data_IF_679008811626
#
_entry.id   IF_679008811626
#
_cell.length_a   1.000
_cell.length_b   1.000
_cell.length_c   1.000
_cell.angle_alpha   90.00
_cell.angle_beta   90.00
_cell.angle_gamma   90.00
#
_symmetry.space_group_name_H-M   'P 1'
#
loop_
_entity.id
_entity.type
_entity.pdbx_description
1 polymer ?
#
# COMPACT_ATOMS: atom_id res chain seq x y z
N UNK A 1 -38.30 12.36 -52.52
CA UNK A 1 -37.52 12.64 -51.53
C UNK A 1 -37.63 11.85 -50.64
N UNK A 2 -36.34 10.67 -50.42
CA UNK A 2 -36.69 9.74 -49.66
C UNK A 2 -36.01 10.25 -48.39
N UNK A 3 -36.73 9.70 -47.21
CA UNK A 3 -35.83 10.21 -45.75
C UNK A 3 -34.65 9.60 -45.89
N UNK A 4 -33.75 10.32 -45.12
CA UNK A 4 -32.38 9.99 -44.22
C UNK A 4 -32.69 9.31 -43.28
N UNK A 5 -32.23 7.91 -42.93
CA UNK A 5 -32.30 7.56 -41.77
C UNK A 5 -31.00 8.05 -41.20
N UNK A 6 -31.39 8.37 -39.94
CA UNK A 6 -31.20 8.90 -38.52
C UNK A 6 -29.66 7.98 -38.39
N UNK A 7 -28.52 8.28 -38.49
CA UNK A 7 -27.71 7.25 -37.45
C UNK A 7 -28.13 7.18 -35.94
N UNK A 8 -28.70 5.88 -35.26
CA UNK A 8 -28.79 5.34 -34.04
C UNK A 8 -27.19 4.69 -33.67
N UNK A 9 -26.93 5.66 -33.40
CA UNK A 9 -25.23 5.55 -32.11
C UNK A 9 -25.98 5.24 -30.94
N UNK A 10 -25.96 4.32 -30.58
CA UNK A 10 -26.30 3.62 -29.25
C UNK A 10 -24.75 3.28 -28.79
N UNK A 11 -24.00 4.57 -28.34
CA UNK A 11 -22.50 4.40 -27.94
C UNK A 11 -22.95 3.23 -26.66
N UNK A 12 -22.65 2.33 -27.30
CA UNK A 12 -22.17 1.21 -26.03
C UNK A 12 -21.52 1.69 -24.53
N UNK A 13 -22.27 1.94 -23.43
CA UNK A 13 -21.77 1.94 -22.17
C UNK A 13 -20.65 1.06 -22.11
N UNK A 14 -19.39 1.61 -21.99
CA UNK A 14 -18.06 1.06 -21.00
C UNK A 14 -18.42 0.25 -20.19
N UNK A 15 -17.72 -0.92 -20.47
CA UNK A 15 -17.65 -1.96 -19.50
C UNK A 15 -17.37 -1.07 -18.14
N UNK A 16 -17.70 -1.46 -16.94
CA UNK A 16 -17.16 -0.47 -15.45
C UNK A 16 -15.66 -1.20 -15.46
N UNK A 17 -14.94 -0.96 -15.27
CA UNK A 17 -13.06 -1.14 -14.87
C UNK A 17 -13.46 -2.61 -13.58
N UNK A 18 -12.11 -3.13 -13.77
CA UNK A 18 -12.59 -4.66 -13.16
C UNK A 18 -11.14 -4.69 -12.22
N UNK A 19 -10.36 -4.11 -12.66
CA UNK A 19 -8.88 -3.70 -11.85
C UNK A 19 -8.46 -2.45 -10.47
N UNK A 20 -8.60 -2.58 -9.65
CA UNK A 20 -8.12 -2.39 -8.41
C UNK A 20 -6.30 -1.92 -8.40
N UNK A 21 -5.91 -0.61 -8.37
CA UNK A 21 -4.70 -0.13 -8.24
C UNK A 21 -4.45 0.44 -7.61
N UNK A 22 -3.74 -0.02 -5.97
CA UNK A 22 -3.51 1.02 -4.33
C UNK A 22 -2.25 1.15 -4.75
N UNK A 23 -2.02 2.81 -4.24
CA UNK A 23 -0.42 2.89 -3.57
C UNK A 23 -1.06 3.14 -2.17
N UNK A 24 0.21 2.52 -1.67
CA UNK A 24 0.10 2.99 -0.33
C UNK A 24 0.84 3.99 0.30
N UNK A 25 0.15 4.98 1.01
CA UNK A 25 0.77 6.50 1.19
C UNK A 25 1.68 6.14 2.54
N UNK A 26 2.93 7.15 2.58
CA UNK A 26 3.56 6.94 3.75
C UNK A 26 3.88 8.29 4.28
N UNK A 27 3.70 9.35 3.92
CA UNK A 27 4.22 10.84 3.99
C UNK A 27 3.48 12.27 3.39
N UNK A 28 3.37 13.09 4.10
CA UNK A 28 2.30 14.20 3.68
C UNK A 28 3.45 15.10 2.75
N UNK A 29 3.43 15.46 1.26
CA UNK A 29 4.11 16.46 0.57
C UNK A 29 3.13 18.01 0.67
N UNK A 30 3.68 18.81 1.28
CA UNK A 30 3.05 20.14 1.42
C UNK A 30 3.10 21.10 0.25
N UNK A 31 3.55 21.07 -0.70
CA UNK A 31 4.01 21.48 -2.03
C UNK A 31 5.21 22.03 -1.85
N UNK A 32 5.27 22.46 -3.32
CA UNK A 32 6.87 23.63 -3.50
C UNK A 32 7.29 22.97 -5.33
N UNK A 33 8.14 24.04 -5.27
CA UNK A 33 8.60 24.01 -7.47
C UNK A 33 9.18 22.78 -7.19
N UNK A 34 9.79 22.07 -6.27
CA UNK A 34 10.75 20.68 -6.74
C UNK A 34 9.60 19.62 -7.24
N UNK A 35 8.33 19.82 -7.42
CA UNK A 35 7.76 19.01 -7.19
C UNK A 35 7.43 17.44 -6.79
N UNK A 36 7.86 17.45 -5.55
CA UNK A 36 7.91 16.48 -4.40
C UNK A 36 9.91 15.44 -4.08
N UNK A 37 10.54 16.47 -5.08
CA UNK A 37 12.11 15.88 -5.17
C UNK A 37 12.72 16.33 -4.02
N UNK A 38 12.26 17.67 -3.15
CA UNK A 38 13.44 18.41 -2.22
C UNK A 38 12.36 17.64 -1.01
N UNK A 39 13.42 17.64 -0.28
CA UNK A 39 12.73 16.31 1.24
C UNK A 39 12.09 18.12 2.21
N UNK A 40 12.48 19.12 1.98
CA UNK A 40 12.45 20.02 3.00
C UNK A 40 10.15 20.43 2.60
N UNK A 41 9.89 20.30 1.52
CA UNK A 41 8.44 19.93 0.83
C UNK A 41 7.80 18.87 1.71
N UNK A 42 8.22 17.81 2.54
CA UNK A 42 7.41 17.02 3.07
C UNK A 42 7.80 16.81 4.75
N UNK A 43 6.22 16.22 5.21
CA UNK A 43 6.19 16.40 6.22
C UNK A 43 6.71 14.75 6.87
N UNK A 44 7.99 14.48 7.13
CA UNK A 44 8.25 13.13 7.63
C UNK A 44 8.63 12.92 9.01
N UNK A 45 8.22 11.63 9.33
CA UNK A 45 8.92 11.40 10.74
C UNK A 45 10.58 11.31 10.29
N UNK A 46 11.33 10.46 11.79
CA UNK A 46 12.49 10.62 11.45
C UNK A 46 13.55 9.83 10.88
N UNK A 47 12.44 8.55 10.80
CA UNK A 47 12.61 7.45 10.39
C UNK A 47 12.38 7.93 8.65
N UNK A 48 11.70 8.62 8.42
CA UNK A 48 11.13 8.55 6.84
C UNK A 48 12.64 9.41 5.99
N UNK A 49 13.43 9.80 6.51
CA UNK A 49 14.56 11.09 6.12
C UNK A 49 14.99 10.17 4.98
N UNK A 50 15.23 10.88 3.89
CA UNK A 50 15.72 10.57 2.89
C UNK A 50 14.76 9.33 1.59
N UNK A 51 13.87 9.35 2.28
CA UNK A 51 12.47 8.23 1.41
C UNK A 51 11.69 9.02 0.35
N UNK A 52 12.13 10.11 0.27
CA UNK A 52 10.87 11.21 -0.82
C UNK A 52 11.04 10.28 -2.19
N UNK A 53 12.33 10.27 -2.68
CA UNK A 53 12.51 9.79 -3.87
C UNK A 53 12.25 8.23 -4.16
N UNK A 54 11.74 7.72 -3.13
CA UNK A 54 10.93 6.45 -3.28
C UNK A 54 9.45 6.77 -3.00
N UNK A 55 8.85 7.45 -2.60
CA UNK A 55 7.51 8.00 -2.53
C UNK A 55 7.26 8.43 -4.15
N UNK A 56 7.80 9.70 -4.57
CA UNK A 56 8.14 9.78 -6.34
C UNK A 56 7.61 8.95 -6.77
N UNK A 57 8.64 7.70 -6.68
CA UNK A 57 8.08 6.85 -7.31
C UNK A 57 7.45 5.57 -7.57
N UNK A 58 6.82 5.50 -6.38
CA UNK A 58 5.67 4.88 -5.61
C UNK A 58 4.26 5.41 -6.40
N UNK A 59 3.89 6.82 -6.30
CA UNK A 59 3.50 7.62 -7.10
C UNK A 59 3.62 7.34 -9.11
N UNK A 60 4.69 7.56 -9.31
CA UNK A 60 5.04 7.17 -10.47
C UNK A 60 4.29 5.23 -10.78
N UNK A 61 5.02 4.41 -10.18
CA UNK A 61 4.57 3.06 -10.62
C UNK A 61 2.94 3.17 -10.33
N UNK A 62 2.41 3.78 -9.68
CA UNK A 62 0.68 3.80 -9.73
C UNK A 62 0.21 4.31 -10.92
N UNK A 63 0.55 5.40 -11.29
CA UNK A 63 -0.02 5.99 -12.20
C UNK A 63 0.61 5.56 -13.79
N UNK A 64 2.07 4.99 -13.60
CA UNK A 64 2.65 3.76 -14.75
C UNK A 64 1.66 2.61 -15.04
N UNK A 65 1.22 2.14 -13.54
CA UNK A 65 0.25 0.40 -13.89
C UNK A 65 -1.36 1.31 -14.04
N UNK A 66 -1.46 2.40 -13.65
CA UNK A 66 -3.31 3.09 -14.09
C UNK A 66 -3.08 3.11 -16.21
N UNK A 67 -2.16 3.89 -16.67
CA UNK A 67 -2.04 3.95 -17.89
C UNK A 67 -1.61 2.63 -18.77
N UNK A 68 -1.17 1.54 -18.27
CA UNK A 68 -0.78 0.42 -18.85
C UNK A 68 -2.17 -0.24 -19.10
N UNK A 69 -3.38 -0.05 -18.02
CA UNK A 69 -4.62 -0.56 -18.62
C UNK A 69 -5.74 0.12 -18.10
N UNK A 70 -5.59 1.47 -18.68
CA UNK A 70 -6.09 2.62 -18.77
C UNK A 70 -7.95 2.68 -18.11
N UNK A 71 -8.44 1.56 -19.54
CA UNK A 71 -9.83 1.33 -19.61
C UNK A 71 -10.31 0.26 -18.88
N UNK A 72 -9.54 -0.37 -18.32
CA UNK A 72 -10.24 -1.39 -17.04
C UNK A 72 -9.65 -1.07 -15.70
N UNK A 73 -8.85 0.01 -15.11
CA UNK A 73 -8.26 -0.43 -13.81
C UNK A 73 -8.72 1.03 -13.21
N UNK A 74 -8.49 0.99 -12.32
CA UNK A 74 -9.04 2.55 -11.27
C UNK A 74 -7.89 2.46 -10.33
N UNK A 75 -6.86 3.66 -10.50
CA UNK A 75 -5.76 4.46 -9.25
C UNK A 75 -6.23 4.72 -7.77
N UNK A 76 -5.76 4.31 -6.82
CA UNK A 76 -6.71 4.42 -5.32
C UNK A 76 -4.94 5.02 -4.89
N UNK A 77 -4.94 6.61 -4.69
CA UNK A 77 -4.17 6.54 -3.50
C UNK A 77 -4.39 6.85 -2.14
N UNK A 78 -3.75 6.00 -1.27
CA UNK A 78 -4.35 5.56 0.07
C UNK A 78 -3.89 5.63 1.15
N UNK A 79 -4.15 6.74 2.09
CA UNK A 79 -3.98 7.44 3.14
C UNK A 79 -4.31 8.51 3.65
N UNK A 80 -4.56 8.71 4.99
CA UNK A 80 -5.42 9.37 5.95
C UNK A 80 -3.94 10.69 5.91
N UNK A 81 -4.92 12.10 6.66
CA UNK A 81 -4.10 13.01 7.33
C UNK A 81 -3.52 12.26 8.73
N UNK A 82 -2.72 12.00 8.94
CA UNK A 82 -1.88 11.63 10.09
C UNK A 82 -1.01 12.51 10.94
N UNK A 83 -1.06 13.89 10.61
CA UNK A 83 -0.10 14.46 10.97
C UNK A 83 -0.73 16.11 11.49
N UNK A 84 -0.94 16.58 12.80
CA UNK A 84 -1.79 17.61 13.62
C UNK A 84 -1.31 18.92 13.15
N UNK A 85 -0.09 18.93 12.02
CA UNK A 85 0.06 19.95 11.21
C UNK A 85 -0.44 20.34 10.44
N UNK A 86 -1.40 18.96 9.70
CA UNK A 86 -2.17 19.64 8.22
C UNK A 86 -3.04 18.37 8.37
N UNK A 87 -4.16 19.01 7.66
CA UNK A 87 -5.40 18.13 7.45
C UNK A 87 -5.33 17.42 6.10
N UNK A 88 -4.31 18.13 5.57
CA UNK A 88 -4.06 17.08 4.15
C UNK A 88 -3.59 15.65 4.21
N UNK A 89 -4.65 15.04 3.46
CA UNK A 89 -4.51 13.43 3.25
C UNK A 89 -3.04 12.99 2.34
N UNK A 90 -2.42 12.02 3.29
CA UNK A 90 -1.11 11.49 2.63
C UNK A 90 -1.54 11.42 0.98
N UNK A 91 -2.70 10.79 0.62
CA UNK A 91 -3.78 9.82 -0.25
C UNK A 91 -3.58 11.64 -1.06
N UNK A 92 -4.31 12.82 -0.93
CA UNK A 92 -4.31 13.96 -1.93
C UNK A 92 -3.31 14.61 -1.83
N UNK A 93 -1.79 14.67 -0.58
CA UNK A 93 -0.58 14.98 -1.14
C UNK A 93 0.10 14.01 -2.52
N UNK A 94 -0.55 12.66 -2.40
CA UNK A 94 0.32 11.70 -3.32
C UNK A 94 -0.38 12.27 -4.87
N UNK A 95 -1.59 12.67 -4.73
CA UNK A 95 -2.28 13.26 -6.00
C UNK A 95 -1.85 14.19 -6.86
N UNK A 96 -1.44 15.37 -5.73
CA UNK A 96 -0.75 16.21 -5.86
C UNK A 96 0.60 16.59 -7.09
N UNK A 97 1.34 15.47 -6.01
CA UNK A 97 2.67 15.09 -6.00
C UNK A 97 2.45 14.89 -8.06
N UNK A 98 1.66 13.71 -8.30
CA UNK A 98 1.34 13.05 -9.55
C UNK A 98 0.84 14.29 -10.62
N UNK A 99 -0.07 15.17 -10.29
CA UNK A 99 -0.82 15.90 -10.89
C UNK A 99 0.80 17.02 -11.38
N UNK A 100 1.76 17.72 -10.39
CA UNK A 100 2.43 18.65 -10.94
C UNK A 100 3.95 18.06 -11.54
N UNK A 101 4.16 17.02 -11.19
CA UNK A 101 4.57 15.97 -12.20
C UNK A 101 3.99 15.94 -13.62
N UNK A 102 2.78 16.31 -13.77
CA UNK A 102 2.20 15.85 -15.31
C UNK A 102 1.83 14.41 -15.35
N UNK A 103 1.25 13.56 -14.10
CA UNK A 103 1.67 12.05 -14.16
C UNK A 103 2.56 11.64 -14.86
N UNK A 104 3.82 12.16 -14.94
CA UNK A 104 5.06 11.59 -15.46
C UNK A 104 5.06 11.03 -16.90
N UNK A 105 4.31 11.98 -18.06
CA UNK A 105 4.25 11.64 -19.02
C UNK A 105 3.10 10.44 -19.19
N UNK A 106 2.89 9.79 -18.03
CA UNK A 106 2.25 8.48 -18.54
C UNK A 106 0.56 8.55 -18.85
N UNK A 107 -0.02 9.93 -18.42
CA UNK A 107 -1.05 10.26 -18.67
C UNK A 107 -1.28 10.97 -19.26
N UNK A 108 -2.94 11.49 -20.39
CA UNK A 108 -2.81 12.19 -21.14
C UNK A 108 -3.53 13.15 -20.28
N UNK A 109 -3.57 14.85 -20.36
CA UNK A 109 -4.16 15.82 -19.38
C UNK A 109 -5.96 15.73 -20.49
N UNK A 110 -6.87 16.22 -19.78
CA UNK A 110 -8.08 16.70 -20.59
C UNK A 110 -7.62 17.93 -21.44
N UNK A 111 -7.71 17.48 -23.16
CA UNK A 111 -7.93 19.56 -23.05
C UNK A 111 -6.25 18.51 -24.56
N UNK A 112 -5.84 17.60 -24.58
CA UNK A 112 -5.47 16.40 -25.81
C UNK A 112 -6.73 15.95 -26.26
N UNK A 113 -6.83 15.90 -27.58
CA UNK A 113 -7.69 15.75 -28.73
C UNK A 113 -8.24 14.45 -28.67
N UNK A 114 -7.23 13.49 -28.03
CA UNK A 114 -7.12 11.90 -28.32
C UNK A 114 -7.80 11.12 -27.40
N UNK A 115 -8.56 11.39 -26.23
CA UNK A 115 -9.03 10.68 -25.03
C UNK A 115 -10.34 10.78 -24.55
N UNK A 116 -11.54 10.31 -24.61
CA UNK A 116 -12.46 10.45 -24.29
C UNK A 116 -13.26 9.75 -22.96
N UNK A 117 -12.30 9.64 -21.92
CA UNK A 117 -12.77 9.79 -20.88
C UNK A 117 -11.78 9.89 -19.80
N UNK A 118 -12.08 10.48 -18.59
CA UNK A 118 -11.06 10.79 -17.59
C UNK A 118 -10.41 10.18 -16.72
N UNK A 119 -9.56 10.75 -16.23
CA UNK A 119 -8.39 9.20 -15.27
C UNK A 119 -9.14 9.18 -14.41
N UNK A 120 -9.49 7.61 -14.07
CA UNK A 120 -9.78 6.86 -13.04
C UNK A 120 -9.36 6.75 -11.57
N UNK A 121 -8.80 7.79 -11.06
CA UNK A 121 -7.99 8.29 -10.01
C UNK A 121 -8.95 8.66 -8.55
N UNK A 122 -8.84 8.05 -7.94
CA UNK A 122 -9.77 8.06 -6.13
C UNK A 122 -9.07 8.12 -5.36
N UNK A 123 -8.91 8.90 -4.28
CA UNK A 123 -8.25 9.20 -2.71
C UNK A 123 -8.97 8.61 -1.86
N UNK A 124 -8.42 7.39 -0.98
CA UNK A 124 -8.98 6.44 0.10
C UNK A 124 -8.10 7.96 0.99
N UNK A 125 -8.67 8.91 1.89
CA UNK A 125 -8.57 9.57 2.75
C UNK A 125 -8.60 9.27 4.23
N UNK A 126 -8.95 8.16 4.38
CA UNK A 126 -9.14 7.43 5.64
C UNK A 126 -8.16 6.62 5.92
N UNK A 127 -7.61 5.70 5.12
CA UNK A 127 -6.54 4.67 5.54
C UNK A 127 -5.58 4.75 6.80
N UNK A 128 -5.62 4.52 8.11
CA UNK A 128 -4.58 5.21 8.76
C UNK A 128 -3.62 4.24 8.87
N UNK A 129 -3.20 2.94 8.13
CA UNK A 129 -2.81 1.77 8.85
C UNK A 129 -2.67 0.97 7.35
N UNK A 130 -1.49 -0.09 6.98
CA UNK A 130 -1.31 -0.85 5.69
C UNK A 130 -3.04 -2.06 5.53
N UNK A 131 -3.46 -2.41 6.31
CA UNK A 131 -4.35 -3.17 6.29
C UNK A 131 -5.71 -2.16 5.93
N UNK A 132 -5.64 -1.31 6.22
CA UNK A 132 -7.15 -0.21 6.07
C UNK A 132 -6.68 0.35 3.91
N UNK A 133 -5.40 0.31 4.08
CA UNK A 133 -5.16 0.73 2.71
C UNK A 133 -5.62 -0.41 1.75
N UNK A 134 -5.77 -1.59 1.68
CA UNK A 134 -6.47 -2.53 1.22
C UNK A 134 -7.80 -2.65 1.36
N UNK A 135 -8.21 -2.99 2.25
CA UNK A 135 -9.62 -2.99 2.67
C UNK A 135 -10.70 -1.80 2.11
N UNK A 136 -9.91 -0.35 3.22
CA UNK A 136 -11.01 0.89 2.29
C UNK A 136 -10.87 1.04 0.76
N UNK A 137 -10.06 0.70 0.22
CA UNK A 137 -9.94 1.16 -0.86
C UNK A 137 -10.47 -0.01 -2.05
N UNK A 138 -10.66 -1.13 -1.23
CA UNK A 138 -11.57 -2.28 -1.87
C UNK A 138 -13.13 -1.92 -1.88
N UNK A 139 -13.55 -1.40 -0.78
CA UNK A 139 -15.14 -0.45 -0.61
C UNK A 139 -15.27 0.53 -0.91
N UNK A 140 -13.95 1.37 -1.37
CA UNK A 140 -14.15 2.72 -1.94
C UNK A 140 -14.22 2.44 -3.92
N UNK A 141 -13.63 1.48 -4.38
CA UNK A 141 -13.64 0.74 -5.61
C UNK A 141 -15.70 0.27 -5.54
N UNK A 142 -15.82 0.06 -5.08
CA UNK A 142 -17.21 -1.27 -4.85
C UNK A 142 -17.93 0.18 -4.82
N UNK A 143 -17.97 1.05 -4.28
CA UNK A 143 -18.86 2.29 -3.90
C UNK A 143 -18.85 3.42 -5.21
N UNK A 144 -17.78 3.36 -5.79
CA UNK A 144 -17.40 4.21 -6.90
C UNK A 144 -17.94 3.42 -8.50
N UNK A 145 -17.23 1.76 -8.71
CA UNK A 145 -17.84 1.21 -9.94
C UNK A 145 -18.86 0.30 -9.74
N UNK A 146 -18.98 0.32 -8.36
CA UNK A 146 -20.57 -0.48 -8.50
C UNK A 146 -20.27 -2.28 -8.57
N UNK A 147 -19.18 -2.57 -8.76
CA UNK A 147 -18.90 -3.91 -8.33
C UNK A 147 -17.32 -4.32 -8.03
N UNK A 148 -17.18 -5.42 -7.54
CA UNK A 148 -16.09 -5.98 -6.78
C UNK A 148 -14.88 -5.78 -7.43
N UNK A 149 -13.36 -5.61 -7.53
CA UNK A 149 -12.45 -5.88 -8.56
C UNK A 149 -12.22 -6.75 -8.81
N UNK A 150 -12.16 -7.54 -9.94
CA UNK A 150 -11.51 -8.71 -10.50
C UNK A 150 -9.63 -8.98 -10.36
N UNK A 151 -9.19 -7.71 -10.21
CA UNK A 151 -7.30 -7.88 -9.79
C UNK A 151 -7.12 -6.73 -9.05
N UNK A 152 -6.15 -6.73 -8.38
CA UNK A 152 -5.62 -6.00 -7.03
C UNK A 152 -4.36 -6.05 -7.25
N UNK A 153 -3.64 -4.70 -7.91
CA UNK A 153 -2.05 -4.20 -7.72
C UNK A 153 -1.87 -3.43 -6.42
N UNK A 154 -1.04 -3.78 -5.80
CA UNK A 154 -0.55 -3.08 -4.62
C UNK A 154 0.72 -2.40 -4.40
N UNK A 155 1.20 -0.82 -4.87
CA UNK A 155 2.41 -0.60 -4.87
C UNK A 155 2.72 0.35 -3.56
N UNK A 156 3.74 -0.12 -3.16
CA UNK A 156 4.89 0.71 -1.86
C UNK A 156 5.69 -0.08 -1.86
N UNK A 157 6.62 -0.21 -0.65
CA UNK A 157 7.43 -0.71 0.21
C UNK A 157 7.81 -1.98 -0.27
N UNK A 158 8.67 -2.67 -0.98
CA UNK A 158 8.77 -4.30 -1.20
C UNK A 158 9.51 -4.70 0.08
N UNK A 159 9.98 -4.06 1.10
CA UNK A 159 10.20 -4.80 2.27
C UNK A 159 9.16 -5.04 3.12
N UNK A 160 7.50 -4.19 2.41
CA UNK A 160 6.77 -4.38 3.06
C UNK A 160 5.68 -5.60 2.71
N UNK A 161 5.71 -6.43 1.43
CA UNK A 161 5.50 -7.13 1.02
C UNK A 161 4.57 -8.39 1.68
N UNK A 162 5.81 -9.39 2.19
CA UNK A 162 5.13 -10.21 3.72
C UNK A 162 4.21 -9.28 3.98
N UNK A 163 4.12 -9.02 4.73
CA UNK A 163 2.70 -7.86 5.28
C UNK A 163 1.61 -7.44 4.84
N UNK A 164 1.79 -7.27 3.61
CA UNK A 164 0.92 -6.90 2.36
C UNK A 164 -0.01 -8.15 1.84
N UNK A 165 0.82 -9.02 1.94
CA UNK A 165 0.26 -10.46 1.26
C UNK A 165 -0.25 -11.03 2.68
N UNK A 166 -0.15 -10.43 3.48
CA UNK A 166 -0.81 -11.51 5.31
C UNK A 166 -1.94 -10.37 5.06
N UNK A 167 -2.04 -8.95 4.85
CA UNK A 167 -3.65 -8.09 4.89
C UNK A 167 -4.12 -8.92 3.58
N UNK A 168 -3.88 -9.02 2.37
CA UNK A 168 -4.74 -9.44 1.29
C UNK A 168 -5.50 -10.70 1.73
N UNK A 169 -5.04 -11.54 2.74
CA UNK A 169 -5.12 -13.12 3.25
C UNK A 169 -6.27 -12.86 4.00
N UNK A 170 -6.18 -11.42 5.22
CA UNK A 170 -6.87 -11.58 6.21
C UNK A 170 -8.22 -10.90 5.44
N UNK A 171 -8.17 -9.93 4.63
CA UNK A 171 -9.28 -9.26 4.02
C UNK A 171 -9.70 -10.35 3.73
N UNK A 172 -9.36 -11.39 2.63
CA UNK A 172 -9.96 -12.63 2.00
C UNK A 172 -9.96 -12.43 0.74
N UNK A 173 -9.06 -11.87 -0.01
CA UNK A 173 -9.17 -11.64 -1.38
C UNK A 173 -8.01 -12.65 -2.03
N UNK A 174 -8.10 -13.09 -3.05
CA UNK A 174 -7.56 -13.99 -3.48
C UNK A 174 -6.35 -13.62 -3.79
N UNK A 175 -5.23 -14.38 -3.36
CA UNK A 175 -3.81 -14.17 -3.80
C UNK A 175 -3.30 -14.47 -5.17
N UNK A 176 -3.95 -15.12 -6.00
CA UNK A 176 -3.75 -15.38 -7.27
C UNK A 176 -4.51 -14.25 -8.07
N UNK A 177 -5.09 -13.54 -7.40
CA UNK A 177 -5.32 -12.02 -8.15
C UNK A 177 -4.80 -10.49 -8.08
N UNK A 178 -3.66 -10.99 -6.66
CA UNK A 178 -2.92 -10.09 -6.62
C UNK A 178 -1.52 -9.36 -6.75
N UNK A 179 -1.40 -8.48 -7.30
CA UNK A 179 0.04 -8.47 -7.56
C UNK A 179 0.33 -7.06 -6.48
N UNK A 180 1.77 -7.71 -6.50
CA UNK A 180 2.65 -6.59 -5.53
C UNK A 180 3.77 -5.54 -6.34
N UNK A 181 3.70 -4.45 -6.17
CA UNK A 181 4.92 -3.65 -7.22
C UNK A 181 5.80 -2.86 -5.82
N UNK A 182 6.83 -3.98 -5.33
CA UNK A 182 7.60 -2.99 -4.38
C UNK A 182 8.72 -1.79 -5.09
N UNK A 183 8.72 -1.06 -3.62
CA UNK A 183 10.06 0.03 -4.51
C UNK A 183 10.68 0.51 -2.84
N UNK A 184 11.85 -0.20 -2.81
CA UNK A 184 12.40 0.09 -1.62
C UNK A 184 13.73 1.72 -1.54
N UNK A 185 13.96 2.15 -0.61
CA UNK A 185 14.78 3.21 -0.30
C UNK A 185 15.96 2.23 -0.46
N UNK A 186 16.99 3.01 -1.28
CA UNK A 186 18.26 1.91 -1.63
C UNK A 186 19.12 1.99 -0.37
N UNK A 187 18.99 2.76 1.02
CA UNK A 187 19.66 2.48 1.95
C UNK A 187 19.03 1.13 2.85
N UNK A 188 17.66 1.64 2.82
CA UNK A 188 16.87 0.17 3.51
C UNK A 188 16.94 -1.39 2.44
N UNK A 189 16.90 -1.04 1.53
CA UNK A 189 17.39 -2.41 0.69
C UNK A 189 18.55 -2.68 0.75
N UNK A 190 19.71 -1.89 1.01
CA UNK A 190 21.37 -2.47 1.38
C UNK A 190 21.36 -3.59 2.98
N UNK A 191 20.62 -2.78 4.11
CA UNK A 191 20.29 -3.22 5.31
C UNK A 191 19.66 -4.48 5.19
N UNK A 192 18.65 -4.74 4.17
CA UNK A 192 18.17 -5.82 4.11
C UNK A 192 18.75 -7.24 3.51
N UNK A 193 19.50 -6.62 2.67
CA UNK A 193 20.33 -7.73 1.55
C UNK A 193 21.53 -7.92 2.66
N UNK A 194 21.94 -7.02 3.63
CA UNK A 194 23.33 -7.57 4.10
C UNK A 194 22.20 -8.47 5.68
N UNK A 195 21.26 -8.01 5.66
CA UNK A 195 20.52 -9.15 6.53
C UNK A 195 20.39 -10.05 6.25
N UNK A 196 19.43 -10.19 5.14
CA UNK A 196 19.52 -11.64 4.37
C UNK A 196 20.85 -12.65 4.38
N UNK A 197 21.92 -11.66 3.44
CA UNK A 197 23.25 -12.75 3.64
C UNK A 197 23.36 -13.40 5.06
N UNK A 198 23.69 -12.66 6.23
CA UNK A 198 24.21 -12.57 7.39
C UNK A 198 23.21 -14.24 8.00
N UNK A 199 22.20 -13.88 7.47
CA UNK A 199 20.67 -15.29 8.08
C UNK A 199 21.27 -16.23 6.94
N UNK A 200 21.61 -16.28 6.27
CA UNK A 200 22.16 -17.43 5.19
C UNK A 200 23.10 -18.25 5.29
N UNK A 201 24.04 -17.44 5.84
CA UNK A 201 25.61 -17.51 6.38
C UNK A 201 25.24 -18.61 7.87
N UNK A 202 24.65 -18.20 8.81
CA UNK A 202 24.01 -18.50 9.45
C UNK A 202 23.65 -20.61 9.63
N UNK A 203 22.61 -20.13 8.83
CA UNK A 203 21.78 -21.22 8.32
C UNK A 203 22.64 -22.43 8.02
N UNK A 204 23.72 -22.23 6.70
CA UNK A 204 24.70 -22.85 6.41
C UNK A 204 25.64 -23.03 7.60
N UNK A 205 26.20 -22.64 8.33
CA UNK A 205 27.18 -23.12 9.31
C UNK A 205 26.31 -24.03 10.47
N UNK A 206 24.95 -23.62 10.60
CA UNK A 206 24.16 -24.66 11.38
C UNK A 206 23.96 -26.05 10.87
N UNK A 207 23.61 -26.39 9.46
CA UNK A 207 23.77 -27.16 8.64
C UNK A 207 25.28 -28.17 8.73
N UNK A 208 25.87 -27.38 8.50
CA UNK A 208 27.24 -28.21 8.43
C UNK A 208 28.10 -28.36 9.49
N UNK A 209 27.23 -27.77 10.88
CA UNK A 209 27.85 -28.12 12.38
C UNK A 209 26.93 -29.68 12.51
N UNK A 210 25.52 -30.30 11.76
CA UNK A 210 25.25 -31.21 12.20
C UNK A 210 25.20 -32.17 11.44
N UNK A 211 26.08 -32.07 10.41
CA UNK A 211 26.77 -33.24 9.81
C UNK A 211 28.25 -33.85 10.12
N UNK A 212 28.58 -32.83 10.60
CA UNK A 212 30.14 -32.96 11.90
C UNK A 212 29.47 -33.53 13.31
N UNK A 213 28.73 -34.59 13.12
CA UNK A 213 28.66 -35.33 14.75
C UNK A 213 29.89 -36.22 15.08
N UNK A 214 30.95 -35.44 15.39
CA UNK A 214 32.23 -35.99 15.89
C UNK A 214 33.27 -34.94 16.69
N UNK A 215 33.31 -35.43 17.93
CA UNK A 215 33.89 -34.53 19.26
C UNK A 215 35.00 -33.83 18.55
N UNK A 216 34.78 -32.66 19.21
CA UNK A 216 36.59 -32.28 20.29
C UNK A 216 36.31 -30.66 20.67
N UNK A 217 36.42 -30.73 21.70
CA UNK A 217 37.13 -29.46 22.94
C UNK A 217 38.00 -28.96 22.51
N UNK A 218 38.14 -27.58 22.28
CA UNK A 218 38.84 -26.68 21.53
C UNK A 218 38.95 -24.86 22.07
N UNK A 219 39.56 -24.58 22.98
CA UNK A 219 39.95 -23.39 23.72
C UNK A 219 39.47 -21.87 23.12
N UNK A 220 38.92 -21.18 24.45
CA UNK A 220 38.87 -19.72 24.51
C UNK A 220 40.10 -18.99 24.10
N UNK A 221 39.50 -18.85 22.40
CA UNK A 221 40.51 -17.98 22.00
C UNK A 221 39.69 -16.06 21.80
N UNK A 222 40.29 -15.08 22.77
CA UNK A 222 39.82 -13.82 23.36
C UNK A 222 40.72 -13.29 22.04
N UNK A 223 39.48 -13.05 20.70
CA UNK A 223 39.87 -12.23 19.66
C UNK A 223 38.90 -11.23 20.06
N UNK A 224 39.96 -10.15 19.69
CA UNK A 224 38.88 -8.83 19.89
C UNK A 224 38.21 -8.40 18.55
N UNK A 225 36.66 -8.48 18.85
CA UNK A 225 36.10 -8.53 17.64
C UNK A 225 35.93 -7.02 17.53
N UNK A 226 36.71 -6.48 16.71
CA UNK A 226 35.74 -4.68 15.61
C UNK A 226 34.23 -5.66 15.17
N UNK A 227 33.67 -5.93 15.61
CA UNK A 227 32.01 -6.74 15.48
C UNK A 227 31.93 -5.12 14.75
N UNK A 228 31.53 -5.67 13.54
CA UNK A 228 30.53 -4.37 13.07
C UNK A 228 29.50 -4.99 13.32
N UNK A 229 28.37 -4.20 14.29
CA UNK A 229 26.98 -4.93 14.26
C UNK A 229 26.57 -5.56 13.41
N UNK A 230 25.53 -6.76 13.99
CA UNK A 230 25.18 -8.34 13.20
C UNK A 230 23.91 -7.32 12.41
N UNK A 231 24.04 -7.21 10.98
CA UNK A 231 22.73 -6.71 10.05
C UNK A 231 21.59 -6.72 10.49
N UNK A 232 21.79 -8.55 10.69
CA UNK A 232 19.90 -9.18 11.63
C UNK A 232 19.55 -8.43 13.17
N UNK A 233 20.33 -7.88 13.50
CA UNK A 233 19.91 -6.55 14.70
C UNK A 233 19.88 -5.31 14.32
N UNK A 234 19.88 -4.43 13.08
CA UNK A 234 19.88 -3.28 12.34
C UNK A 234 18.84 -2.68 13.24
N UNK A 235 18.17 -1.88 13.72
CA UNK A 235 16.70 -1.41 13.99
C UNK A 235 15.71 -1.36 13.15
N UNK A 236 16.24 -1.15 11.68
CA UNK A 236 15.33 -1.45 10.54
C UNK A 236 14.79 -2.89 10.63
N UNK A 237 15.61 -3.90 10.41
CA UNK A 237 15.02 -4.65 10.46
C UNK A 237 14.25 -5.76 11.57
N UNK A 238 14.69 -5.05 12.80
CA UNK A 238 14.05 -5.47 14.15
C UNK A 238 13.05 -4.74 14.27
N UNK A 239 12.17 -3.73 13.61
CA UNK A 239 11.08 -3.03 13.06
C UNK A 239 10.07 -3.89 12.44
N UNK A 240 10.79 -3.78 10.98
CA UNK A 240 10.24 -5.06 10.15
C UNK A 240 9.49 -6.06 10.71
N UNK A 241 10.69 -6.95 11.22
CA UNK A 241 10.01 -7.97 11.92
C UNK A 241 9.05 -7.82 13.02
N UNK A 242 9.19 -6.91 13.76
CA UNK A 242 8.10 -6.34 15.15
C UNK A 242 6.85 -6.46 14.61
N UNK A 243 6.65 -5.61 13.23
CA UNK A 243 5.54 -5.50 12.62
C UNK A 243 5.00 -6.43 11.97
N UNK A 244 5.49 -6.99 10.95
CA UNK A 244 5.02 -8.72 10.83
C UNK A 244 4.57 -9.46 11.80
N UNK A 245 5.48 -9.54 13.53
CA UNK A 245 4.85 -10.57 14.36
C UNK A 245 3.37 -9.86 14.57
N UNK A 246 3.36 -8.72 14.94
CA UNK A 246 2.12 -7.92 15.19
C UNK A 246 0.89 -8.59 14.63
N UNK A 247 1.12 -8.17 13.04
CA UNK A 247 0.61 -8.52 12.24
C UNK A 247 -0.13 -9.98 11.75
N UNK A 248 0.73 -10.83 12.23
CA UNK A 248 0.23 -11.99 12.13
C UNK A 248 -0.21 -12.44 13.41
N UNK A 249 -0.02 -12.24 14.62
CA UNK A 249 -0.46 -11.87 16.14
C UNK A 249 -2.21 -11.76 15.65
N UNK A 250 -2.15 -10.21 15.20
CA UNK A 250 -3.51 -10.08 14.95
C UNK A 250 -4.26 -9.50 13.45
N UNK A 251 -4.05 -10.36 12.57
CA UNK A 251 -4.38 -10.12 11.21
C UNK A 251 -5.34 -8.70 10.81
N UNK A 252 -6.28 -8.80 11.65
CA UNK A 252 -7.14 -7.51 11.11
C UNK A 252 -6.90 -6.33 12.12
N UNK A 253 -5.77 -6.38 12.86
CA UNK A 253 -5.60 -4.88 13.53
C UNK A 253 -6.40 -4.80 14.66
N UNK A 254 -7.46 -5.44 15.39
CA UNK A 254 -8.20 -4.92 16.35
C UNK A 254 -8.00 -4.82 17.50
N UNK A 255 -6.74 -5.79 17.91
CA UNK A 255 -6.14 -6.27 19.10
C UNK A 255 -6.03 -4.52 19.57
N UNK A 256 -5.50 -4.59 21.10
CA UNK A 256 -5.47 -3.37 21.70
C UNK A 256 -4.06 -2.39 20.90
N UNK A 257 -2.75 -3.25 20.84
CA UNK A 257 -1.73 -2.42 20.27
C UNK A 257 -2.19 -1.54 18.87
N UNK A 258 -2.59 -2.61 17.93
CA UNK A 258 -2.67 -2.17 16.48
C UNK A 258 -3.78 -1.03 16.71
N UNK A 259 -4.98 -1.25 16.97
CA UNK A 259 -6.26 -0.06 17.52
C UNK A 259 -5.57 0.92 17.48
N UNK A 260 -4.85 0.79 19.17
CA UNK A 260 -4.24 1.94 19.59
C UNK A 260 -3.52 2.90 18.79
N UNK A 261 -2.83 2.14 18.06
CA UNK A 261 -1.67 2.87 17.01
C UNK A 261 -2.69 3.32 16.07
N UNK A 262 -3.59 2.97 15.19
CA UNK A 262 -4.50 3.49 14.70
C UNK A 262 -5.20 4.75 15.70
N UNK A 263 -5.97 4.72 16.59
CA UNK A 263 -6.19 5.55 17.12
C UNK A 263 -5.24 7.16 17.43
N UNK A 264 -3.88 6.53 17.35
CA UNK A 264 -2.61 7.70 17.82
C UNK A 264 -2.55 8.17 16.21
N UNK A 265 -2.87 7.89 15.77
CA UNK A 265 -2.59 8.54 13.59
C UNK A 265 -3.70 9.05 13.34
N UNK A 266 -5.25 8.98 14.13
CA UNK A 266 -6.12 10.15 13.81
C UNK A 266 -6.62 11.08 14.44
N UNK A 267 -5.11 11.73 13.96
CA UNK A 267 -5.78 12.89 15.39
C UNK A 267 -6.52 14.20 14.55
N UNK A 268 -7.34 14.11 13.11
CA UNK A 268 -8.62 14.57 12.25
C UNK A 268 -9.78 13.78 12.57
N UNK A 269 -10.06 12.91 13.15
CA UNK A 269 -10.82 11.73 13.76
C UNK A 269 -11.73 11.46 12.17
N UNK A 270 -11.00 11.19 11.33
CA UNK A 270 -11.45 10.50 10.21
C UNK A 270 -11.73 9.29 10.27
N UNK A 271 -13.44 9.27 9.62
CA UNK A 271 -14.17 8.17 9.76
C UNK A 271 -13.25 6.94 9.30
N UNK A 272 -13.65 5.44 10.42
CA UNK A 272 -13.06 4.51 10.08
C UNK A 272 -13.86 3.52 9.47
N UNK A 273 -14.84 3.77 9.46
CA UNK A 273 -16.09 2.43 8.70
C UNK A 273 -15.16 1.87 7.78
N UNK A 274 -15.33 0.45 7.59
CA UNK A 274 -15.24 -0.26 6.36
C UNK A 274 -15.95 0.04 5.27
N UNK A 275 -17.29 0.86 5.30
CA UNK A 275 -17.60 1.66 4.24
C UNK A 275 -17.36 3.32 4.61
N UNK A 276 -18.10 4.20 3.84
CA UNK A 276 -18.19 5.50 3.75
C UNK A 276 -19.54 5.76 4.52
N UNK A 277 -19.78 6.61 5.30
CA UNK A 277 -20.49 7.07 5.69
C UNK A 277 -22.03 6.53 5.72
N UNK A 278 -22.17 7.10 4.74
CA UNK A 278 -23.40 6.73 3.40
C UNK A 278 -23.73 5.56 2.39
N UNK A 279 -22.55 4.60 2.55
CA UNK A 279 -22.91 3.76 1.62
C UNK A 279 -24.00 2.91 1.98
N UNK A 280 -24.91 2.50 1.54
CA UNK A 280 -26.23 1.21 1.32
C UNK A 280 -25.56 0.24 0.98
N UNK A 281 -25.51 0.24 -0.44
CA UNK A 281 -25.08 -0.85 -1.24
C UNK A 281 -23.77 -1.10 -0.94
N UNK A 282 -23.31 -2.51 0.35
CA UNK A 282 -22.32 -3.49 0.52
C UNK A 282 -21.65 -4.28 -0.53
N UNK A 283 -22.91 -4.70 -1.33
CA UNK A 283 -22.10 -5.13 -2.50
C UNK A 283 -22.02 -7.30 -2.09
N UNK A 284 -22.78 -6.89 -0.85
CA UNK A 284 -23.00 -8.90 -0.14
C UNK A 284 -21.86 -8.65 0.61
N UNK A 285 -20.64 -7.89 1.01
CA UNK A 285 -19.77 -8.31 1.96
C UNK A 285 -20.39 -7.74 3.44
N UNK A 286 -19.87 -8.64 4.18
CA UNK A 286 -21.01 -8.56 5.32
C UNK A 286 -19.90 -7.84 6.81
N UNK A 287 -20.28 -6.80 7.13
CA UNK A 287 -19.95 -6.10 8.47
C UNK A 287 -20.62 -6.14 9.24
N UNK A 288 -19.70 -6.08 10.87
CA UNK A 288 -20.74 -5.94 11.96
C UNK A 288 -19.77 -4.40 12.90
N UNK A 289 -20.41 -3.67 13.50
CA UNK A 289 -20.15 -2.39 13.99
C UNK A 289 -20.18 -1.50 13.12
N UNK A 290 -20.20 0.01 13.62
CA UNK A 290 -20.10 1.05 13.07
C UNK A 290 -18.29 1.74 13.27
N UNK A 291 -18.02 2.58 12.55
CA UNK A 291 -17.18 3.89 12.64
C UNK A 291 -15.69 2.54 12.92
N UNK A 292 -15.29 2.99 14.21
CA UNK A 292 -13.91 2.33 14.69
C UNK A 292 -14.02 1.12 14.43
N UNK A 293 -15.36 0.50 15.21
CA UNK A 293 -15.65 -0.70 15.29
C UNK A 293 -16.17 -1.75 14.35
N UNK A 294 -16.36 -0.80 13.28
CA UNK A 294 -16.85 -1.45 12.03
C UNK A 294 -15.84 -2.49 11.50
N UNK A 295 -16.58 -3.66 10.94
CA UNK A 295 -15.36 -4.98 11.04
C UNK A 295 -15.74 -5.90 9.98
N UNK A 296 -15.23 -6.41 9.35
CA UNK A 296 -15.66 -8.07 8.60
C UNK A 296 -16.16 -8.79 9.67
N UNK A 297 -17.47 -9.58 8.99
CA UNK A 297 -17.20 -10.70 10.09
C UNK A 297 -16.66 -11.71 9.42
N UNK A 298 -15.90 -12.43 10.17
CA UNK A 298 -15.02 -13.53 9.55
C UNK A 298 -15.12 -14.74 8.75
N UNK A 299 -16.32 -15.35 8.84
CA UNK A 299 -16.93 -16.32 8.90
C UNK A 299 -17.80 -15.88 7.95
N UNK A 300 -18.25 -14.86 7.07
CA UNK A 300 -18.77 -14.73 6.13
C UNK A 300 -17.98 -15.02 4.67
N UNK A 301 -18.78 -15.31 3.98
CA UNK A 301 -18.55 -15.55 2.38
C UNK A 301 -18.01 -13.94 1.78
N UNK A 302 -16.85 -13.90 1.27
CA UNK A 302 -16.37 -13.00 0.77
C UNK A 302 -17.27 -12.52 -0.94
N UNK A 303 -17.99 -11.52 -0.91
CA UNK A 303 -18.32 -11.58 -2.46
C UNK A 303 -17.92 -11.41 -3.70
N UNK A 304 -16.43 -11.43 -3.61
CA UNK A 304 -15.22 -11.26 -4.66
C UNK A 304 -14.96 -12.90 -4.80
N UNK A 305 -15.35 -13.80 -4.29
CA UNK A 305 -14.73 -15.22 -4.33
C UNK A 305 -15.65 -16.06 -4.92
#
# INVERSE_FOLDING_TARGET
MSPNPLPSSLSAAAAPPTHLIVVCCHGIWLGGPSAGHDEAEWLLAPFQAGETPTFVRHIEEGVRAHAADRADSVLVFSGAATRPETQLSEAQSYANVAAQNRYFGHLILPGSESESSPARILLEERALDSFSNVLFSLTLFRARVGAWPAALTVVGHAFKRPRMEAHVAAVGFPAARTRHVGVDPPAIGRVLVAAAAAAAAVATAATAGRDAGGGAEGEDGEGEDEKGEDPRHHPVVRGIRNAEREWRDDPHGRGESLAGKRRGRNVWAAWQGVFERDVTDRGGLETVGEGEEERLVDEARRPWL
#
